data_IF_904255750308
#
_entry.id   IF_904255750308
#
_cell.length_a   1.000
_cell.length_b   1.000
_cell.length_c   1.000
_cell.angle_alpha   90.00
_cell.angle_beta   90.00
_cell.angle_gamma   90.00
#
_symmetry.space_group_name_H-M   'P 1'
#
loop_
_entity.id
_entity.type
_entity.pdbx_description
1 polymer ?
#
# COMPACT_ATOMS: atom_id res chain seq x y z
N UNK A 1 7.32 -69.51 -60.41
CA UNK A 1 7.20 -69.41 -59.01
C UNK A 1 8.72 -68.16 -58.85
N UNK A 2 8.17 -66.86 -57.97
CA UNK A 2 9.27 -66.03 -57.76
C UNK A 2 9.48 -66.52 -56.24
N UNK A 3 10.41 -66.28 -55.79
CA UNK A 3 10.98 -66.05 -54.12
C UNK A 3 10.46 -64.82 -54.07
N UNK A 4 9.46 -64.64 -52.79
CA UNK A 4 9.09 -63.38 -52.33
C UNK A 4 10.53 -62.78 -51.68
N UNK A 5 10.43 -61.35 -51.75
CA UNK A 5 11.32 -59.67 -51.91
C UNK A 5 11.32 -59.89 -50.09
N UNK A 6 12.42 -59.72 -49.33
CA UNK A 6 12.44 -59.10 -47.84
C UNK A 6 12.55 -57.26 -48.31
N UNK A 7 11.34 -56.82 -47.81
CA UNK A 7 11.28 -55.08 -47.03
C UNK A 7 11.85 -55.00 -45.94
N UNK A 8 12.74 -54.22 -45.48
CA UNK A 8 12.72 -54.10 -44.44
C UNK A 8 12.43 -53.00 -43.42
N UNK A 9 11.29 -53.19 -42.66
CA UNK A 9 10.41 -52.41 -41.36
C UNK A 9 11.26 -51.80 -41.03
N UNK A 10 11.59 -50.27 -41.15
CA UNK A 10 12.06 -48.88 -40.86
C UNK A 10 10.86 -48.12 -39.61
N UNK A 11 11.17 -49.05 -38.48
CA UNK A 11 10.89 -48.66 -37.31
C UNK A 11 11.27 -46.93 -37.08
N UNK A 12 9.94 -46.03 -37.57
CA UNK A 12 10.38 -44.43 -37.33
C UNK A 12 9.86 -44.41 -35.92
N UNK A 13 11.18 -43.84 -35.04
CA UNK A 13 11.03 -43.81 -33.51
C UNK A 13 10.54 -42.51 -33.39
N UNK A 14 8.91 -42.09 -33.75
CA UNK A 14 9.17 -40.82 -33.54
C UNK A 14 9.01 -39.99 -31.43
N UNK A 15 10.52 -39.35 -31.82
CA UNK A 15 10.60 -38.84 -30.84
C UNK A 15 9.66 -37.26 -30.46
N UNK A 16 8.62 -37.27 -29.72
CA UNK A 16 7.83 -36.24 -29.66
C UNK A 16 8.44 -35.56 -28.69
N UNK A 17 9.61 -34.12 -29.33
CA UNK A 17 9.98 -33.26 -28.67
C UNK A 17 9.27 -32.51 -27.59
N UNK A 18 9.12 -32.67 -26.77
CA UNK A 18 8.02 -31.83 -25.64
C UNK A 18 9.24 -30.54 -25.50
N UNK A 19 8.79 -29.65 -26.58
CA UNK A 19 9.26 -28.40 -25.84
C UNK A 19 9.10 -27.90 -24.77
N UNK A 20 9.86 -27.88 -24.02
CA UNK A 20 9.84 -27.27 -22.44
C UNK A 20 9.36 -25.65 -22.44
N UNK A 21 8.76 -25.30 -22.58
CA UNK A 21 8.27 -23.91 -22.44
C UNK A 21 9.39 -23.54 -21.37
N UNK A 22 9.99 -22.19 -21.63
CA UNK A 22 11.24 -21.72 -20.81
C UNK A 22 10.23 -21.16 -19.21
N UNK A 23 10.50 -22.14 -18.38
CA UNK A 23 9.74 -22.11 -16.91
C UNK A 23 9.99 -20.67 -16.67
N UNK A 24 8.88 -19.67 -17.07
CA UNK A 24 9.42 -18.62 -16.19
C UNK A 24 9.41 -18.62 -14.79
N UNK A 25 10.88 -18.16 -14.97
CA UNK A 25 11.22 -18.14 -13.05
C UNK A 25 10.19 -17.27 -12.53
N UNK A 26 9.58 -17.40 -11.19
CA UNK A 26 8.70 -16.80 -10.31
C UNK A 26 9.54 -15.45 -10.20
N UNK A 27 9.37 -13.95 -11.15
CA UNK A 27 10.16 -13.16 -10.08
C UNK A 27 9.78 -13.16 -8.78
N UNK A 28 9.94 -13.54 -8.10
CA UNK A 28 9.82 -12.85 -6.44
C UNK A 28 10.37 -11.69 -6.15
N UNK A 29 9.74 -10.62 -5.69
CA UNK A 29 10.23 -9.42 -5.62
C UNK A 29 11.21 -9.27 -4.45
N UNK A 30 12.35 -8.93 -5.25
CA UNK A 30 13.32 -9.65 -4.24
C UNK A 30 13.21 -8.27 -2.79
N UNK A 31 13.42 -9.17 -1.97
CA UNK A 31 13.23 -8.44 -0.47
C UNK A 31 14.47 -6.95 -0.53
N UNK A 32 14.00 -5.81 -0.36
CA UNK A 32 14.82 -4.73 0.09
C UNK A 32 16.06 -5.22 0.43
N UNK A 33 18.05 -4.93 -0.10
CA UNK A 33 18.43 -4.49 0.74
C UNK A 33 19.03 -3.86 2.21
N UNK A 34 17.67 -3.13 1.87
CA UNK A 34 17.92 -1.83 3.02
C UNK A 34 16.05 -2.50 4.13
N UNK A 35 16.41 -2.28 4.74
CA UNK A 35 15.08 -2.20 5.70
C UNK A 35 14.22 -0.95 5.38
N UNK A 36 12.91 -1.61 5.60
CA UNK A 36 11.79 -1.08 5.01
C UNK A 36 10.90 0.06 5.48
N UNK A 37 11.77 1.46 5.86
CA UNK A 37 10.90 2.47 5.83
C UNK A 37 9.96 2.67 5.11
N UNK A 38 8.54 2.93 5.72
CA UNK A 38 7.63 3.29 4.54
C UNK A 38 6.99 4.63 4.60
N UNK A 39 6.99 5.74 4.37
CA UNK A 39 6.14 6.98 4.33
C UNK A 39 5.05 6.99 4.83
N UNK A 40 4.26 6.30 5.61
CA UNK A 40 2.73 6.39 5.52
C UNK A 40 2.01 7.77 5.20
N UNK A 41 1.25 7.61 3.80
CA UNK A 41 0.96 8.92 3.29
C UNK A 41 1.57 9.80 3.07
N UNK A 42 2.86 9.20 2.20
CA UNK A 42 4.15 10.06 2.38
C UNK A 42 4.80 10.98 3.79
N UNK A 43 4.53 10.38 4.49
CA UNK A 43 5.08 10.84 5.82
C UNK A 43 4.11 12.28 6.67
N UNK A 44 2.76 11.03 6.56
CA UNK A 44 1.74 12.75 7.36
C UNK A 44 2.03 13.68 8.50
N UNK A 45 3.03 13.03 9.62
CA UNK A 45 3.18 13.88 10.31
C UNK A 45 4.46 14.76 10.45
N UNK A 46 5.48 14.50 8.89
CA UNK A 46 6.12 15.73 8.44
C UNK A 46 4.94 16.91 7.80
N UNK A 47 4.37 16.77 6.49
CA UNK A 47 3.63 17.11 5.87
C UNK A 47 1.93 16.94 5.48
N UNK A 48 1.54 17.45 5.20
CA UNK A 48 -0.22 17.19 4.76
C UNK A 48 -0.25 16.02 4.27
N UNK A 49 -0.94 14.89 4.11
CA UNK A 49 -0.52 13.57 3.96
C UNK A 49 -1.22 13.73 2.20
N UNK A 50 -0.56 12.63 2.15
CA UNK A 50 -1.42 12.35 0.24
C UNK A 50 -1.17 13.03 -0.69
N UNK A 51 -0.06 14.21 -0.63
CA UNK A 51 -0.05 15.14 -1.40
C UNK A 51 1.56 14.94 -2.03
N UNK A 52 1.91 15.98 -3.11
CA UNK A 52 2.93 15.64 -3.58
C UNK A 52 3.79 16.22 -2.92
N UNK A 53 4.08 17.25 -1.92
CA UNK A 53 5.00 17.58 -1.26
C UNK A 53 5.38 16.98 -0.44
N UNK A 54 4.28 15.86 0.22
CA UNK A 54 4.88 15.07 1.51
C UNK A 54 5.36 14.20 0.80
N UNK A 55 5.26 13.42 -0.55
CA UNK A 55 5.90 12.75 -0.89
C UNK A 55 7.28 12.87 -1.40
N UNK A 56 7.18 14.34 -1.90
CA UNK A 56 9.09 15.12 -2.28
C UNK A 56 9.60 14.61 -0.85
N UNK A 57 9.16 15.11 0.40
CA UNK A 57 10.05 14.87 1.71
C UNK A 57 10.08 13.73 1.98
N UNK A 58 9.30 12.70 1.80
CA UNK A 58 10.00 11.34 2.15
C UNK A 58 11.04 10.80 1.29
N UNK A 59 11.13 10.95 -0.10
CA UNK A 59 11.80 11.31 -0.75
C UNK A 59 13.57 11.52 -0.42
N UNK A 60 13.69 12.78 0.11
CA UNK A 60 14.48 13.77 0.44
C UNK A 60 15.30 12.77 2.17
N UNK A 61 14.30 13.13 2.59
CA UNK A 61 14.03 12.06 4.25
C UNK A 61 14.91 10.35 3.43
N UNK A 62 14.82 9.97 2.77
CA UNK A 62 15.39 8.78 2.07
C UNK A 62 14.46 7.42 2.60
N UNK A 63 12.93 7.81 2.81
CA UNK A 63 11.87 6.44 2.55
C UNK A 63 12.53 5.85 1.39
N UNK A 64 12.44 4.20 2.06
CA UNK A 64 12.74 2.87 1.38
C UNK A 64 11.63 2.74 0.24
N UNK A 65 10.26 3.40 0.99
CA UNK A 65 8.66 3.25 0.30
C UNK A 65 8.02 4.39 0.46
N UNK A 66 7.18 4.85 -0.51
CA UNK A 66 6.18 5.15 -0.73
C UNK A 66 5.07 4.51 -0.37
N UNK A 67 4.61 5.38 0.86
CA UNK A 67 3.39 4.29 1.45
C UNK A 67 2.14 5.52 0.68
N UNK A 68 0.86 4.92 0.31
CA UNK A 68 -0.43 5.57 -0.12
C UNK A 68 -1.61 4.58 0.36
N UNK A 69 -2.66 5.70 -0.47
CA UNK A 69 -4.50 5.21 0.07
C UNK A 69 -4.73 5.86 -1.29
N UNK A 70 -5.83 4.56 -1.90
CA UNK A 70 -6.49 5.14 -3.17
C UNK A 70 -7.80 4.71 -3.22
N UNK A 71 -8.41 6.12 -3.74
CA UNK A 71 -9.99 6.10 -3.60
C UNK A 71 -10.42 6.00 -5.27
N UNK A 72 -11.83 6.04 -5.61
CA UNK A 72 -12.12 5.96 -6.83
C UNK A 72 -12.82 7.14 -7.34
N UNK A 73 -12.92 8.08 -8.04
CA UNK A 73 -13.78 8.88 -8.50
C UNK A 73 -14.93 8.58 -9.44
N UNK A 74 -16.67 8.93 -9.51
CA UNK A 74 -17.69 9.04 -10.25
C UNK A 74 -17.15 7.97 -11.43
N UNK A 75 -16.81 8.89 -11.98
CA UNK A 75 -15.96 8.68 -13.47
C UNK A 75 -14.69 7.78 -13.35
N UNK A 76 -14.52 7.28 -12.59
CA UNK A 76 -13.66 5.60 -12.26
C UNK A 76 -12.13 6.46 -12.51
N UNK A 77 -11.66 7.32 -11.91
CA UNK A 77 -9.85 7.71 -12.01
C UNK A 77 -9.86 7.08 -10.54
N UNK A 78 -8.49 7.03 -10.70
CA UNK A 78 -8.14 6.37 -9.32
C UNK A 78 -7.22 7.55 -8.74
N UNK A 79 -7.34 7.85 -7.79
CA UNK A 79 -6.83 8.90 -6.84
C UNK A 79 -6.26 8.78 -5.93
N UNK A 80 -5.37 9.42 -5.32
CA UNK A 80 -4.26 9.78 -4.06
C UNK A 80 -5.20 9.83 -3.27
N UNK A 81 -5.84 9.26 -1.94
CA UNK A 81 -6.75 9.57 -1.08
C UNK A 81 -6.99 8.76 -0.06
N UNK A 82 -7.07 8.97 1.00
CA UNK A 82 -7.63 8.10 2.11
C UNK A 82 -9.10 7.51 2.61
N UNK A 83 -10.06 8.78 2.79
CA UNK A 83 -11.17 8.31 3.34
C UNK A 83 -12.18 8.11 2.42
N UNK A 84 -13.44 7.92 2.26
CA UNK A 84 -14.69 7.38 1.17
C UNK A 84 -14.90 8.78 1.23
N UNK A 85 -14.86 9.67 2.26
CA UNK A 85 -15.78 11.30 2.17
C UNK A 85 -14.70 11.92 2.33
N UNK A 86 -15.01 13.04 1.35
CA UNK A 86 -14.17 14.49 1.57
C UNK A 86 -14.47 15.17 3.06
N UNK A 87 -12.86 14.99 3.65
CA UNK A 87 -13.17 15.27 4.90
C UNK A 87 -12.96 16.63 5.23
N UNK A 88 -13.88 17.48 5.95
CA UNK A 88 -13.98 19.40 5.81
C UNK A 88 -12.31 19.27 6.72
N UNK A 89 -11.45 18.47 7.46
CA UNK A 89 -10.79 18.91 8.91
C UNK A 89 -9.02 18.41 7.45
N UNK A 90 -9.76 18.24 6.67
CA UNK A 90 -8.14 17.69 5.32
C UNK A 90 -8.33 18.65 4.13
N UNK A 91 -9.65 18.79 3.77
CA UNK A 91 -9.59 19.64 2.77
C UNK A 91 -11.17 21.05 2.52
N UNK A 92 -10.46 22.19 1.79
CA UNK A 92 -11.97 22.76 1.35
C UNK A 92 -12.12 23.08 0.45
N UNK A 93 -13.40 23.53 0.00
CA UNK A 93 -14.02 23.74 -1.48
C UNK A 93 -12.70 25.28 -1.86
N UNK A 94 -12.60 25.19 -3.04
CA UNK A 94 -12.63 26.74 -3.47
C UNK A 94 -13.32 27.15 -4.22
N UNK A 95 -13.83 26.49 -5.51
CA UNK A 95 -14.77 26.75 -6.80
C UNK A 95 -16.08 25.62 -7.21
N UNK A 96 -16.91 25.62 -7.76
CA UNK A 96 -17.73 24.51 -8.60
C UNK A 96 -16.72 24.32 -9.56
N UNK A 97 -17.00 23.18 -10.07
CA UNK A 97 -16.08 22.46 -11.11
C UNK A 97 -16.68 22.86 -12.44
N UNK A 98 -18.04 23.61 -12.85
CA UNK A 98 -18.38 24.55 -13.45
C UNK A 98 -19.92 25.30 -12.52
N UNK A 99 -20.58 26.46 -13.63
CA UNK A 99 -21.32 27.41 -13.56
C UNK A 99 -22.23 26.54 -12.75
N UNK A 100 -23.14 26.73 -11.79
CA UNK A 100 -24.51 25.94 -11.14
C UNK A 100 -24.07 24.39 -11.14
N UNK A 101 -23.12 24.03 -10.68
CA UNK A 101 -22.48 22.50 -10.43
C UNK A 101 -23.78 22.67 -9.32
N UNK A 102 -24.56 21.64 -9.47
CA UNK A 102 -26.07 21.28 -7.81
C UNK A 102 -25.29 20.44 -7.20
N UNK A 103 -23.84 19.79 -7.08
CA UNK A 103 -23.03 19.06 -6.26
C UNK A 103 -22.42 19.99 -5.74
N UNK A 104 -21.91 21.21 -5.76
CA UNK A 104 -21.33 21.84 -4.84
C UNK A 104 -22.06 22.49 -3.79
N UNK A 105 -21.40 22.68 -2.69
CA UNK A 105 -20.31 22.48 -2.04
C UNK A 105 -19.61 20.65 -2.14
N UNK A 106 -18.43 20.51 -2.60
CA UNK A 106 -18.40 18.83 -2.67
C UNK A 106 -17.41 18.45 -1.23
N UNK A 107 -16.82 19.01 -0.38
CA UNK A 107 -16.59 18.82 1.43
C UNK A 107 -17.77 18.12 1.76
N UNK A 108 -17.39 16.97 2.38
CA UNK A 108 -18.37 16.15 3.59
C UNK A 108 -19.25 15.31 1.99
N UNK A 109 -18.89 15.08 1.31
CA UNK A 109 -19.13 13.96 0.45
C UNK A 109 -18.30 13.08 -0.10
N UNK A 110 -18.81 11.86 -0.14
CA UNK A 110 -18.47 10.60 -0.64
C UNK A 110 -17.81 10.47 -2.19
N UNK A 111 -16.24 10.48 -2.07
CA UNK A 111 -15.28 10.08 -2.82
C UNK A 111 -16.28 9.48 -4.31
N UNK A 112 -16.61 8.40 -4.22
CA UNK A 112 -17.00 7.61 -5.41
C UNK A 112 -18.04 8.52 -5.93
N UNK A 113 -19.10 9.47 -5.69
CA UNK A 113 -19.83 10.32 -5.78
C UNK A 113 -19.45 11.62 -6.00
N UNK A 114 -18.14 12.07 -6.47
CA UNK A 114 -17.46 13.09 -7.25
C UNK A 114 -16.81 12.75 -8.17
N UNK A 115 -16.81 13.50 -9.22
CA UNK A 115 -16.29 13.48 -10.65
C UNK A 115 -14.29 13.73 -9.98
N UNK A 116 -13.89 13.52 -11.37
CA UNK A 116 -12.24 14.10 -11.12
C UNK A 116 -12.50 15.39 -11.21
N UNK A 117 -13.37 16.16 -11.89
CA UNK A 117 -13.08 17.90 -12.30
C UNK A 117 -13.79 18.29 -10.77
N UNK A 118 -14.75 17.88 -10.50
CA UNK A 118 -14.65 18.25 -8.66
C UNK A 118 -13.85 18.03 -8.02
N UNK A 119 -13.11 17.00 -7.14
CA UNK A 119 -12.55 16.48 -6.97
C UNK A 119 -10.97 17.54 -6.97
N UNK A 120 -10.67 17.83 -8.43
CA UNK A 120 -9.44 18.83 -8.73
C UNK A 120 -10.19 20.51 -8.24
N UNK A 121 -11.30 20.82 -7.79
CA UNK A 121 -11.08 21.99 -7.34
C UNK A 121 -11.06 21.92 -5.80
N UNK A 122 -10.46 21.34 -4.52
CA UNK A 122 -10.35 21.27 -3.65
C UNK A 122 -8.87 21.39 -3.34
N UNK A 123 -8.89 22.31 -2.09
CA UNK A 123 -7.05 22.72 -1.62
C UNK A 123 -7.04 21.94 -0.33
N UNK A 124 -6.12 20.73 -0.28
CA UNK A 124 -6.02 19.83 0.31
C UNK A 124 -4.81 19.61 1.01
N UNK A 125 -3.90 20.63 0.93
CA UNK A 125 -2.89 20.90 1.39
C UNK A 125 -2.63 22.28 2.50
N UNK A 126 -4.00 22.94 2.85
CA UNK A 126 -3.55 24.19 3.25
C UNK A 126 -3.96 24.13 4.77
N UNK A 127 -4.42 22.58 5.27
CA UNK A 127 -5.16 22.69 6.28
C UNK A 127 -4.00 21.62 6.99
N UNK A 128 -3.86 21.58 8.55
CA UNK A 128 -3.14 21.03 9.27
C UNK A 128 -3.98 20.55 10.42
N UNK A 129 -3.62 19.13 10.46
CA UNK A 129 -4.12 18.34 11.23
C UNK A 129 -3.90 18.32 12.70
N UNK A 130 -5.19 18.61 13.96
CA UNK A 130 -4.36 18.90 15.07
C UNK A 130 -3.83 17.53 15.92
N UNK A 131 -3.65 16.60 15.05
CA UNK A 131 -2.66 15.29 15.66
C UNK A 131 -1.63 15.31 15.20
N UNK A 132 -1.45 16.03 14.19
CA UNK A 132 0.13 16.79 14.00
C UNK A 132 0.73 17.75 13.78
N UNK A 133 0.45 18.30 14.57
CA UNK A 133 0.59 20.10 14.87
C UNK A 133 2.18 20.59 14.38
N UNK A 134 3.11 19.60 14.10
CA UNK A 134 4.13 20.53 13.46
C UNK A 134 4.02 19.82 11.83
N UNK A 135 3.37 19.62 11.18
CA UNK A 135 2.19 19.55 9.63
C UNK A 135 2.61 20.59 8.90
N UNK A 136 3.98 20.36 8.33
CA UNK A 136 3.99 21.26 7.18
C UNK A 136 2.94 21.67 6.01
N UNK A 137 2.54 22.53 6.04
CA UNK A 137 0.96 23.24 4.93
C UNK A 137 1.91 23.45 3.57
N UNK A 138 1.18 22.92 2.53
CA UNK A 138 1.23 23.39 1.22
C UNK A 138 -0.01 24.33 0.56
N UNK A 139 -0.38 25.74 0.85
CA UNK A 139 -1.40 26.24 0.08
C UNK A 139 -2.13 25.69 -0.75
N UNK A 140 -3.06 25.30 -1.58
CA UNK A 140 -3.79 24.63 -2.75
C UNK A 140 -2.97 23.73 -3.39
N UNK A 141 -2.62 22.82 -2.87
CA UNK A 141 -2.31 21.34 -2.94
C UNK A 141 -3.28 20.91 -3.30
N UNK A 142 -3.34 19.97 -4.56
CA UNK A 142 -5.05 19.48 -5.00
C UNK A 142 -4.89 17.91 -4.68
N UNK A 143 -5.62 16.91 -4.63
CA UNK A 143 -5.75 15.69 -4.57
C UNK A 143 -5.21 15.29 -6.30
N UNK A 144 -4.29 13.98 -6.01
CA UNK A 144 -3.63 13.53 -7.15
C UNK A 144 -4.37 12.58 -8.07
N UNK A 145 -4.39 12.25 -8.95
CA UNK A 145 -4.00 10.59 -9.65
C UNK A 145 -3.23 10.39 -9.81
N UNK A 146 -3.30 8.86 -9.39
CA UNK A 146 -1.86 7.78 -10.01
C UNK A 146 -1.02 8.24 -10.89
N UNK A 147 -1.57 8.79 -11.96
CA UNK A 147 -0.74 9.21 -13.05
C UNK A 147 -0.32 10.10 -12.38
N UNK A 148 -0.93 11.78 -12.08
CA UNK A 148 0.50 12.39 -11.87
C UNK A 148 1.52 12.22 -10.79
N UNK A 149 0.58 11.41 -9.33
CA UNK A 149 1.94 11.16 -8.79
C UNK A 149 3.23 10.35 -8.99
N UNK A 150 3.07 9.19 -9.99
CA UNK A 150 3.99 8.74 -10.91
C UNK A 150 4.89 9.15 -11.61
N UNK A 151 4.23 10.43 -12.64
CA UNK A 151 5.02 11.26 -12.98
C UNK A 151 6.04 12.51 -12.41
N UNK A 152 5.19 12.62 -11.24
CA UNK A 152 5.79 13.42 -10.08
C UNK A 152 7.48 12.80 -9.76
N UNK A 153 6.90 11.65 -9.16
CA UNK A 153 8.29 10.81 -8.76
C UNK A 153 8.89 9.94 -9.42
N UNK A 154 8.70 9.74 -10.82
CA UNK A 154 9.46 9.56 -12.35
C UNK A 154 10.25 10.68 -12.24
N UNK A 155 9.47 11.92 -12.51
CA UNK A 155 10.76 12.90 -12.59
C UNK A 155 11.72 13.23 -11.52
N UNK A 156 11.95 13.04 -10.00
CA UNK A 156 12.68 12.68 -8.87
C UNK A 156 13.69 11.81 -8.76
N UNK A 157 12.79 10.58 -9.58
CA UNK A 157 13.63 9.48 -9.54
C UNK A 157 13.52 8.54 -10.94
N UNK A 158 14.31 8.96 -11.70
CA UNK A 158 14.52 8.24 -13.18
C UNK A 158 15.34 7.07 -13.42
N UNK A 159 15.55 6.61 -11.76
CA UNK A 159 16.43 5.46 -11.78
C UNK A 159 15.16 3.64 -11.46
N UNK A 160 14.22 4.73 -10.97
CA UNK A 160 13.39 3.72 -10.65
C UNK A 160 13.79 3.21 -9.31
N UNK A 161 14.72 3.42 -8.71
CA UNK A 161 14.69 3.32 -6.86
C UNK A 161 13.59 3.01 -5.76
N UNK A 162 13.05 3.73 -5.79
CA UNK A 162 12.03 3.91 -4.85
C UNK A 162 10.83 2.81 -4.85
N UNK A 163 10.54 2.14 -3.55
CA UNK A 163 9.49 1.36 -3.95
C UNK A 163 7.65 1.65 -3.31
N UNK A 164 6.97 1.35 -3.36
CA UNK A 164 5.82 1.97 -3.53
C UNK A 164 4.47 0.59 -2.68
N UNK A 165 3.73 0.88 -1.81
CA UNK A 165 3.00 0.19 -1.20
C UNK A 165 1.36 0.55 -1.03
N UNK A 166 0.69 0.43 -1.83
CA UNK A 166 -0.44 1.24 -2.52
C UNK A 166 -1.34 0.33 -1.70
N UNK A 167 -2.44 1.59 -0.77
CA UNK A 167 -3.89 0.86 -0.15
C UNK A 167 -4.32 1.23 -1.45
N UNK A 168 -5.93 0.06 -1.69
CA UNK A 168 -6.94 -0.13 -1.88
C UNK A 168 -8.15 -0.01 -0.68
N UNK A 169 -8.76 1.42 -0.77
CA UNK A 169 -9.91 2.04 0.66
C UNK A 169 -10.90 1.52 -0.24
N UNK A 170 -11.14 0.28 -0.23
CA UNK A 170 -12.58 -0.35 0.05
C UNK A 170 -13.05 -0.62 1.10
N UNK A 171 -14.52 -0.52 1.52
CA UNK A 171 -15.16 -0.87 2.70
C UNK A 171 -16.23 -2.20 2.41
N UNK A 172 -16.15 -3.52 3.04
CA UNK A 172 -16.90 -4.61 2.84
C UNK A 172 -18.07 -4.10 3.60
N UNK A 173 -18.53 -3.23 4.84
CA UNK A 173 -19.22 -3.33 6.02
C UNK A 173 -20.44 -2.71 4.87
N UNK A 174 -20.15 -1.13 4.36
CA UNK A 174 -20.62 -0.17 3.21
C UNK A 174 -20.39 0.09 1.57
N UNK A 175 -21.10 -0.98 1.56
CA UNK A 175 -20.27 -1.26 -0.22
C UNK A 175 -20.49 -0.47 -1.08
N UNK A 176 -21.84 0.43 -0.73
CA UNK A 176 -22.14 1.60 -1.55
C UNK A 176 -21.42 2.62 -1.58
N UNK A 177 -19.98 2.94 -0.63
CA UNK A 177 -19.55 4.31 -0.47
C UNK A 177 -18.20 4.02 -1.17
N UNK A 178 -17.86 2.92 -2.00
CA UNK A 178 -16.58 2.70 -2.71
C UNK A 178 -17.05 1.96 -4.33
N UNK A 179 -16.29 1.88 -4.99
CA UNK A 179 -16.35 0.70 -6.17
C UNK A 179 -16.37 -0.80 -6.16
N UNK A 180 -17.17 -1.36 -6.85
CA UNK A 180 -17.27 -2.95 -6.24
C UNK A 180 -15.55 -3.23 -6.25
N UNK A 181 -15.14 -4.34 -5.97
CA UNK A 181 -13.51 -4.85 -5.60
C UNK A 181 -13.32 -5.58 -6.85
N UNK A 182 -14.13 -6.04 -7.78
CA UNK A 182 -13.14 -6.12 -9.05
C UNK A 182 -13.10 -5.20 -10.18
N UNK A 183 -13.84 -3.99 -10.35
CA UNK A 183 -13.79 -2.44 -10.09
C UNK A 183 -12.53 -1.91 -9.68
N UNK A 184 -12.22 -1.79 -8.81
CA UNK A 184 -11.48 -0.88 -7.95
C UNK A 184 -10.52 -1.78 -8.09
N UNK A 185 -10.04 -3.07 -8.11
CA UNK A 185 -8.77 -4.31 -8.52
C UNK A 185 -8.39 -3.57 -9.79
N UNK A 186 -9.16 -3.94 -10.95
CA UNK A 186 -9.03 -3.87 -12.53
C UNK A 186 -8.69 -2.34 -12.57
N UNK A 187 -9.15 -0.79 -11.94
CA UNK A 187 -9.17 0.33 -12.05
C UNK A 187 -6.98 0.58 -11.96
N UNK A 188 -7.00 -0.22 -10.67
CA UNK A 188 -5.50 -0.04 -9.50
C UNK A 188 -4.86 -0.60 -10.51
N UNK A 189 -5.28 -1.56 -11.01
CA UNK A 189 -3.88 -2.75 -11.80
C UNK A 189 -3.50 -1.72 -12.72
N UNK A 190 -5.02 -1.55 -13.87
CA UNK A 190 -4.28 -0.82 -15.09
C UNK A 190 -3.35 0.62 -14.74
N UNK A 191 -3.38 1.25 -13.93
CA UNK A 191 -2.83 2.34 -13.68
C UNK A 191 -1.33 1.88 -12.86
N UNK A 192 -0.96 0.75 -12.52
CA UNK A 192 -0.20 -0.19 -11.80
C UNK A 192 1.07 0.06 -13.44
N UNK A 193 -0.02 -1.57 -14.23
CA UNK A 193 0.89 -1.67 -15.68
C UNK A 193 1.43 -0.85 -16.35
N UNK A 194 0.67 0.57 -16.27
CA UNK A 194 1.10 1.70 -17.22
C UNK A 194 2.10 2.32 -16.60
N UNK A 195 2.38 2.08 -15.60
CA UNK A 195 3.58 2.70 -14.47
C UNK A 195 4.76 2.50 -14.60
N UNK A 196 6.25 2.81 -15.11
CA UNK A 196 7.26 2.44 -14.74
C UNK A 196 7.86 1.70 -13.55
N UNK A 197 6.89 2.07 -12.72
CA UNK A 197 7.39 1.18 -11.12
C UNK A 197 6.58 -0.04 -10.97
N UNK A 198 6.13 -0.48 -12.01
CA UNK A 198 5.06 -1.75 -12.10
C UNK A 198 5.89 -2.98 -11.51
N UNK A 199 6.84 -3.31 -11.15
CA UNK A 199 7.95 -4.06 -10.17
C UNK A 199 8.25 -3.71 -9.16
N UNK A 200 8.01 -2.50 -9.07
CA UNK A 200 7.97 -2.26 -7.70
C UNK A 200 7.00 -1.83 -6.54
N UNK A 201 5.77 -1.67 -6.74
CA UNK A 201 4.82 -1.50 -6.69
C UNK A 201 4.13 -3.03 -5.23
N UNK A 202 3.84 -3.03 -4.71
CA UNK A 202 3.00 -3.53 -3.31
C UNK A 202 1.54 -3.05 -3.30
N UNK A 203 0.50 -4.10 -3.67
CA UNK A 203 -1.08 -4.21 -3.42
C UNK A 203 -1.33 -3.98 -2.30
N UNK A 204 -1.89 -3.41 -1.19
CA UNK A 204 -2.02 -3.68 0.06
C UNK A 204 -3.39 -2.86 0.30
N UNK A 205 -4.14 -4.16 1.18
CA UNK A 205 -5.60 -4.02 1.46
C UNK A 205 -6.03 -4.55 2.72
N UNK A 206 -6.80 -3.97 3.72
CA UNK A 206 -7.75 -4.36 4.72
C UNK A 206 -9.11 -5.40 3.88
N UNK A 207 -9.35 -5.22 2.86
CA UNK A 207 -10.33 -6.17 2.28
C UNK A 207 -9.59 -7.08 1.51
N UNK A 208 -9.55 -8.03 2.18
CA UNK A 208 -8.19 -9.23 2.01
C UNK A 208 -9.04 -9.73 0.45
N UNK A 209 -10.58 -9.68 0.30
CA UNK A 209 -10.61 -10.38 -1.19
C UNK A 209 -10.41 -9.35 -2.48
N UNK A 210 -10.14 -8.20 -2.52
CA UNK A 210 -9.20 -7.36 -3.11
C UNK A 210 -7.97 -8.05 -3.62
N UNK A 211 -6.99 -8.34 -2.45
CA UNK A 211 -6.44 -8.93 -2.44
C UNK A 211 -5.87 -10.58 -3.30
N UNK A 212 -7.11 -10.90 -3.08
CA UNK A 212 -7.35 -12.66 -3.57
C UNK A 212 -7.25 -11.96 -4.81
N UNK A 213 -8.25 -11.40 -5.72
CA UNK A 213 -9.04 -10.66 -6.77
C UNK A 213 -7.48 -10.18 -7.47
N UNK A 214 -6.38 -9.26 -6.43
CA UNK A 214 -5.42 -8.93 -7.30
C UNK A 214 -4.27 -10.32 -7.58
N UNK A 215 -4.21 -10.83 -6.64
CA UNK A 215 -3.38 -12.08 -7.22
C UNK A 215 -3.77 -13.07 -8.02
N UNK A 216 -5.16 -13.18 -8.45
CA UNK A 216 -5.53 -13.75 -9.53
C UNK A 216 -5.20 -13.20 -11.12
N UNK A 217 -5.53 -11.35 -10.84
CA UNK A 217 -5.31 -11.01 -12.16
C UNK A 217 -4.41 -10.88 -12.33
N UNK A 218 -3.05 -10.79 -11.46
CA UNK A 218 -1.47 -10.34 -11.76
C UNK A 218 -0.90 -11.45 -10.50
N UNK A 219 -0.16 -12.47 -10.95
CA UNK A 219 0.67 -13.04 -9.53
C UNK A 219 1.41 -12.93 -9.03
N UNK A 220 2.37 -12.10 -10.26
CA UNK A 220 3.64 -11.16 -10.00
C UNK A 220 3.56 -10.24 -9.08
N UNK A 221 2.17 -9.29 -8.83
CA UNK A 221 2.35 -8.14 -7.89
C UNK A 221 2.65 -8.74 -6.60
N UNK A 222 3.36 -8.33 -5.50
CA UNK A 222 3.47 -8.21 -4.30
C UNK A 222 1.87 -7.84 -3.21
N UNK A 223 1.36 -8.72 -2.60
CA UNK A 223 0.22 -8.34 -2.28
C UNK A 223 0.56 -7.99 -0.38
N UNK A 224 0.15 -7.28 -0.13
CA UNK A 224 0.18 -7.26 1.91
C UNK A 224 -1.33 -6.91 2.15
N UNK A 225 -1.11 -8.26 3.30
CA UNK A 225 -2.45 -7.75 3.91
C UNK A 225 -2.57 -6.77 5.45
N UNK A 226 -3.19 -6.29 5.21
CA UNK A 226 -3.46 -5.67 6.41
C UNK A 226 -4.38 -5.69 7.27
N UNK A 227 -4.29 -5.94 8.68
CA UNK A 227 -5.09 -6.02 9.79
C UNK A 227 -5.26 -5.19 11.21
N UNK A 228 -5.77 -4.98 11.45
CA UNK A 228 -6.13 -4.56 12.93
C UNK A 228 -7.43 -5.07 13.95
N UNK A 229 -7.51 -4.73 14.84
CA UNK A 229 -8.33 -5.47 15.59
C UNK A 229 -9.98 -5.56 15.22
N UNK A 230 -10.47 -4.14 14.90
CA UNK A 230 -11.69 -4.05 14.36
C UNK A 230 -12.19 -4.57 12.79
N UNK A 231 -11.04 -5.13 12.47
CA UNK A 231 -11.25 -6.23 11.08
C UNK A 231 -10.83 -7.48 11.56
N UNK A 232 -10.27 -7.64 12.63
CA UNK A 232 -9.70 -9.28 12.55
C UNK A 232 -10.78 -9.70 13.50
N UNK A 233 -11.74 -8.52 14.37
CA UNK A 233 -12.49 -9.58 15.67
C UNK A 233 -14.21 -9.10 15.29
N UNK A 234 -15.24 -9.61 14.83
CA UNK A 234 -16.28 -9.59 15.00
C UNK A 234 -17.09 -9.64 16.72
N UNK A 235 -18.27 -8.62 16.94
CA UNK A 235 -18.68 -8.76 18.40
C UNK A 235 -19.13 -10.37 18.46
N UNK A 236 -19.59 -11.17 17.62
CA UNK A 236 -20.43 -12.29 17.51
C UNK A 236 -19.56 -13.54 17.53
N UNK A 237 -17.58 -13.03 17.08
CA UNK A 237 -17.06 -13.84 16.41
C UNK A 237 -16.61 -14.68 15.26
N UNK A 238 -17.81 -14.32 14.57
CA UNK A 238 -18.34 -14.80 13.24
C UNK A 238 -17.37 -14.28 12.34
N UNK A 239 -17.36 -14.74 11.00
CA UNK A 239 -16.84 -14.26 9.59
C UNK A 239 -17.02 -12.84 9.66
N UNK A 240 -15.34 -12.47 9.37
CA UNK A 240 -15.17 -10.90 9.46
C UNK A 240 -15.50 -10.37 8.10
N UNK A 241 -16.31 -9.52 7.50
CA UNK A 241 -16.13 -9.60 6.13
C UNK A 241 -15.05 -8.94 5.82
N UNK A 242 -14.08 -8.70 6.04
CA UNK A 242 -12.70 -8.10 5.48
C UNK A 242 -11.57 -9.28 5.28
N UNK A 243 -11.68 -10.35 5.96
CA UNK A 243 -11.10 -11.34 6.20
C UNK A 243 -11.15 -12.26 4.90
N UNK A 244 -11.97 -11.78 3.52
CA UNK A 244 -12.17 -12.39 2.62
C UNK A 244 -12.60 -14.17 2.66
N UNK A 245 -13.82 -14.09 3.91
CA UNK A 245 -14.04 -15.63 4.55
C UNK A 245 -13.32 -15.74 5.12
N UNK A 246 -12.20 -16.04 5.46
CA UNK A 246 -11.26 -16.67 6.15
C UNK A 246 -11.17 -16.49 7.64
N UNK A 247 -11.78 -17.22 8.60
CA UNK A 247 -12.04 -17.76 10.26
C UNK A 247 -10.40 -17.70 10.25
N UNK A 248 -10.12 -16.82 11.54
CA UNK A 248 -8.86 -16.96 12.23
C UNK A 248 -8.83 -17.65 13.41
N UNK A 249 -9.80 -18.00 13.50
CA UNK A 249 -9.80 -19.32 14.42
C UNK A 249 -9.97 -21.22 14.16
N UNK A 250 -10.21 -21.21 12.85
CA UNK A 250 -9.67 -22.17 11.91
C UNK A 250 -8.51 -22.25 12.34
N UNK A 251 -7.34 -21.76 12.72
CA UNK A 251 -6.03 -21.88 12.54
C UNK A 251 -5.54 -22.19 14.21
N UNK A 252 -4.42 -23.28 14.16
CA UNK A 252 -4.07 -23.32 15.54
C UNK A 252 -3.04 -22.37 15.93
N UNK A 253 -2.43 -22.24 17.21
CA UNK A 253 -1.84 -21.51 17.99
C UNK A 253 -2.64 -20.46 18.72
N UNK A 254 -1.67 -19.28 18.99
CA UNK A 254 -1.89 -17.91 19.10
C UNK A 254 -2.41 -17.22 18.68
N UNK A 255 -3.80 -16.08 18.83
CA UNK A 255 -3.61 -14.81 18.24
C UNK A 255 -2.77 -14.98 17.01
N UNK A 256 -1.82 -14.09 17.55
CA UNK A 256 -0.63 -14.31 16.04
C UNK A 256 -0.17 -15.20 15.56
N UNK A 257 -0.93 -16.08 15.54
CA UNK A 257 -0.44 -17.09 14.78
C UNK A 257 -1.22 -17.59 13.95
N UNK A 258 -2.38 -16.93 14.52
CA UNK A 258 -3.99 -17.49 13.76
C UNK A 258 -4.02 -16.20 12.59
N UNK A 259 -3.36 -15.17 12.99
CA UNK A 259 -3.40 -13.97 11.74
C UNK A 259 -2.77 -14.13 10.84
N UNK A 260 -1.66 -14.98 11.44
CA UNK A 260 -0.81 -14.79 9.92
C UNK A 260 -0.46 -16.31 9.16
N UNK A 261 -1.35 -17.03 10.01
CA UNK A 261 -2.13 -18.10 9.06
C UNK A 261 -2.43 -18.26 7.97
N UNK A 262 -3.74 -16.85 8.74
CA UNK A 262 -4.65 -16.86 7.88
C UNK A 262 -4.40 -15.91 6.78
N UNK A 263 -3.56 -14.97 6.71
CA UNK A 263 -2.89 -13.92 5.62
C UNK A 263 -2.39 -15.05 4.33
N UNK A 264 -1.05 -16.02 5.17
CA UNK A 264 -0.73 -16.93 4.64
C UNK A 264 -1.95 -18.01 3.54
N UNK A 265 -2.92 -18.05 4.14
CA UNK A 265 -3.96 -19.11 3.35
C UNK A 265 -4.71 -18.16 2.25
N UNK A 266 -4.60 -16.83 2.07
CA UNK A 266 -5.19 -15.95 0.98
C UNK A 266 -3.98 -15.95 0.07
N UNK A 267 -2.84 -16.13 0.34
CA UNK A 267 -1.58 -15.85 -0.72
C UNK A 267 -1.23 -14.65 -0.35
N UNK A 268 -1.16 -14.23 0.86
CA UNK A 268 -0.35 -12.74 1.48
C UNK A 268 0.97 -12.69 0.63
N UNK A 269 2.00 -12.10 0.39
CA UNK A 269 3.29 -12.11 0.91
C UNK A 269 3.88 -11.21 1.92
N UNK A 270 2.99 -10.13 2.07
CA UNK A 270 3.12 -9.32 3.50
C UNK A 270 1.82 -9.51 4.67
N UNK A 271 2.52 -9.46 5.58
CA UNK A 271 1.47 -9.01 6.72
C UNK A 271 2.04 -7.90 7.68
N UNK A 272 0.65 -7.14 7.68
CA UNK A 272 0.84 -5.70 7.68
C UNK A 272 -0.04 -5.59 9.16
N UNK A 273 -0.06 -6.20 10.05
CA UNK A 273 -0.77 -5.59 11.54
C UNK A 273 -0.20 -3.99 11.75
N UNK A 274 -1.22 -3.63 12.45
CA UNK A 274 -1.73 -2.84 13.22
C UNK A 274 -0.35 -2.83 14.56
N UNK A 275 0.05 -1.50 15.07
CA UNK A 275 1.39 -2.08 15.99
C UNK A 275 0.47 -2.12 17.63
N UNK A 276 -0.82 -1.61 17.85
CA UNK A 276 -1.20 -1.36 18.82
C UNK A 276 -2.76 -1.90 18.44
N UNK A 277 -3.42 -2.42 19.42
CA UNK A 277 -4.79 -3.29 19.55
C UNK A 277 -5.98 -1.64 19.99
N UNK A 278 -5.89 -0.81 20.74
CA UNK A 278 -6.11 0.02 20.95
C UNK A 278 -6.28 1.56 20.58
N UNK A 279 -6.75 2.68 20.32
CA UNK A 279 -6.13 3.91 20.00
C UNK A 279 -6.29 4.64 21.34
N UNK A 280 -6.69 4.87 22.39
CA UNK A 280 -6.94 4.97 23.61
C UNK A 280 -5.63 4.97 24.82
N UNK A 281 -4.89 4.07 24.32
CA UNK A 281 -3.57 3.87 24.79
C UNK A 281 -2.58 3.40 24.02
N UNK A 282 -1.65 4.31 23.14
CA UNK A 282 -0.69 4.55 22.32
C UNK A 282 0.61 4.03 22.99
N UNK A 283 0.79 3.88 24.46
CA UNK A 283 2.28 4.05 24.93
C UNK A 283 2.14 3.00 25.88
N UNK A 284 3.35 1.89 25.39
CA UNK A 284 4.13 0.91 26.41
C UNK A 284 3.72 0.64 27.65
N UNK A 285 4.21 2.02 28.33
CA UNK A 285 4.47 2.24 29.48
C UNK A 285 3.37 3.09 30.06
N UNK A 286 2.40 2.73 29.77
CA UNK A 286 0.98 2.57 30.17
C UNK A 286 -0.06 1.67 30.33
N UNK A 287 -0.89 1.85 31.66
CA UNK A 287 -1.46 0.89 31.78
C UNK A 287 -2.88 0.67 31.28
N UNK A 288 -3.21 -0.38 30.56
CA UNK A 288 -3.77 -0.84 29.78
C UNK A 288 -3.64 -0.46 28.24
N UNK A 289 -2.02 -0.57 27.81
CA UNK A 289 -1.89 -0.70 26.49
C UNK A 289 -1.81 -2.11 26.00
N UNK A 290 -2.42 -2.69 24.89
CA UNK A 290 -1.81 -4.23 24.49
C UNK A 290 -1.47 -4.02 22.78
N UNK A 291 -0.68 -4.22 22.51
CA UNK A 291 0.41 -4.46 21.57
C UNK A 291 -0.70 -5.28 20.31
N UNK A 292 -0.98 -4.95 19.55
CA UNK A 292 -1.27 -5.82 18.40
C UNK A 292 -0.59 -6.42 17.81
N UNK A 293 0.36 -5.60 17.15
CA UNK A 293 1.81 -7.04 16.77
C UNK A 293 2.11 -7.88 18.01
N UNK A 294 2.61 -8.88 17.73
CA UNK A 294 3.38 -9.83 18.51
C UNK A 294 4.67 -10.35 17.90
N UNK A 295 5.19 -10.93 18.90
CA UNK A 295 6.63 -11.84 18.63
C UNK A 295 6.66 -12.61 18.08
N UNK A 296 5.36 -13.81 18.41
CA UNK A 296 4.44 -15.54 18.17
C UNK A 296 4.36 -14.72 16.81
N UNK A 297 3.54 -13.22 16.10
CA UNK A 297 2.78 -13.06 15.08
C UNK A 297 3.88 -12.72 13.92
N UNK A 298 5.07 -12.48 14.36
CA UNK A 298 6.09 -12.19 13.24
C UNK A 298 7.20 -13.52 13.14
N UNK A 299 7.13 -14.18 14.19
CA UNK A 299 7.87 -15.46 13.91
C UNK A 299 6.85 -16.55 13.05
N UNK A 300 5.93 -16.46 13.41
CA UNK A 300 4.67 -17.44 12.44
C UNK A 300 4.96 -16.71 11.01
N UNK A 301 4.75 -15.68 10.44
CA UNK A 301 4.76 -15.29 9.44
C UNK A 301 6.42 -15.43 8.49
N UNK A 302 7.30 -15.58 9.20
CA UNK A 302 8.52 -15.64 8.96
C UNK A 302 8.51 -17.12 8.42
N UNK A 303 7.86 -18.11 9.83
CA UNK A 303 8.08 -19.55 9.42
C UNK A 303 7.35 -19.87 7.61
N UNK A 304 6.01 -18.92 7.42
CA UNK A 304 5.39 -19.08 6.50
C UNK A 304 5.85 -18.42 5.34
N UNK A 305 6.93 -18.08 5.63
CA UNK A 305 7.81 -17.22 4.33
C UNK A 305 7.21 -15.59 3.97
N UNK A 306 6.67 -15.20 4.73
CA UNK A 306 6.17 -13.53 4.72
C UNK A 306 6.96 -12.60 5.12
N UNK A 307 6.86 -11.49 4.23
CA UNK A 307 7.62 -10.85 5.42
C UNK A 307 6.28 -9.61 6.57
N UNK A 308 6.85 -8.74 7.45
CA UNK A 308 6.41 -8.16 8.32
C UNK A 308 6.21 -7.03 8.28
N UNK A 309 5.61 -6.12 7.92
CA UNK A 309 5.47 -4.49 8.37
C UNK A 309 4.31 -4.02 8.73
N UNK A 310 4.44 -3.89 10.49
CA UNK A 310 3.70 -3.16 10.82
C UNK A 310 3.08 -1.57 10.74
N UNK A 311 2.33 -1.00 11.18
CA UNK A 311 1.85 0.29 10.93
C UNK A 311 0.80 0.49 11.98
N UNK A 312 0.53 2.47 12.07
CA UNK A 312 1.50 3.00 11.89
C UNK A 312 2.33 3.26 13.25
N UNK A 313 3.25 2.95 13.08
CA UNK A 313 4.27 2.94 14.16
C UNK A 313 4.77 4.28 14.34
N UNK A 314 4.28 5.15 15.30
CA UNK A 314 4.76 6.69 15.32
C UNK A 314 5.71 6.36 16.61
N UNK A 315 5.79 5.54 17.56
CA UNK A 315 6.68 5.78 18.94
C UNK A 315 7.86 5.16 19.05
N UNK A 316 8.78 5.66 19.48
CA UNK A 316 10.07 5.09 19.41
C UNK A 316 10.45 3.85 20.09
N UNK A 317 9.93 3.82 21.22
CA UNK A 317 9.68 2.65 22.44
C UNK A 317 8.64 1.29 21.54
N UNK A 318 7.93 1.70 20.85
CA UNK A 318 7.36 0.57 20.35
C UNK A 318 8.33 0.27 18.97
N UNK A 319 8.55 1.22 18.18
CA UNK A 319 9.97 0.88 16.93
C UNK A 319 10.64 -0.13 17.45
N UNK A 320 11.17 0.16 18.76
CA UNK A 320 13.07 -0.39 18.83
C UNK A 320 12.63 -2.05 19.37
N UNK A 321 11.27 -1.95 20.20
CA UNK A 321 10.58 -3.15 20.55
C UNK A 321 10.24 -4.39 19.14
N UNK A 322 9.57 -3.47 18.41
CA UNK A 322 9.12 -4.68 17.11
C UNK A 322 10.74 -4.59 16.15
N UNK A 323 11.47 -3.78 16.18
CA UNK A 323 13.03 -3.85 15.39
C UNK A 323 13.92 -5.14 16.08
N UNK A 324 13.47 -5.18 17.62
CA UNK A 324 14.16 -6.66 18.21
C UNK A 324 12.82 -7.75 18.32
N UNK A 325 12.36 -7.40 17.34
CA UNK A 325 11.37 -8.88 17.00
C UNK A 325 11.73 -9.23 15.74
N UNK A 326 12.22 -8.55 15.23
CA UNK A 326 12.75 -8.75 13.47
C UNK A 326 11.93 -8.07 12.22
N UNK A 327 10.81 -7.37 12.83
CA UNK A 327 9.81 -6.97 11.29
C UNK A 327 10.94 -6.38 10.04
N UNK A 328 10.26 -6.56 9.16
CA UNK A 328 10.83 -6.48 8.13
C UNK A 328 10.94 -4.94 7.56
N UNK A 329 9.97 -4.23 7.81
CA UNK A 329 9.42 -2.90 7.46
C UNK A 329 8.61 -2.31 8.83
N UNK A 330 8.66 -0.90 8.73
CA UNK A 330 7.97 0.07 9.66
C UNK A 330 7.00 0.99 8.73
N UNK A 331 5.91 1.45 8.65
CA UNK A 331 4.76 2.05 8.12
C UNK A 331 4.56 2.78 9.22
N UNK A 332 5.12 4.30 9.34
CA UNK A 332 5.11 5.73 9.94
C UNK A 332 4.97 7.12 9.40
N UNK A 333 4.26 7.81 10.56
CA UNK A 333 3.99 9.33 9.91
C UNK A 333 5.24 10.12 10.01
N UNK A 334 6.10 9.17 10.53
CA UNK A 334 7.93 9.92 10.61
C UNK A 334 9.04 9.40 10.15
N UNK A 335 8.81 9.13 8.86
CA UNK A 335 10.03 8.36 8.06
C UNK A 335 11.72 8.66 8.50
N UNK A 336 11.78 9.92 8.92
CA UNK A 336 13.01 10.41 9.38
C UNK A 336 13.20 10.12 10.30
N UNK A 337 12.71 9.71 11.45
CA UNK A 337 12.64 9.30 12.96
C UNK A 337 13.12 8.01 13.14
N UNK A 338 12.57 6.93 11.80
CA UNK A 338 12.48 5.76 11.94
C UNK A 338 13.48 5.70 11.53
N UNK A 339 13.90 6.17 10.56
CA UNK A 339 15.52 5.82 9.38
C UNK A 339 16.56 6.29 10.52
N UNK A 340 16.33 7.51 11.19
CA UNK A 340 17.45 7.52 12.06
C UNK A 340 17.76 6.75 13.31
N UNK A 341 16.51 5.84 13.45
CA UNK A 341 16.67 5.43 14.62
C UNK A 341 17.19 3.93 14.29
N UNK A 342 16.94 3.37 12.66
CA UNK A 342 17.59 2.63 12.33
C UNK A 342 18.91 2.71 11.89
N UNK A 343 19.22 3.53 11.36
CA UNK A 343 21.07 3.86 11.21
C UNK A 343 21.64 4.12 12.63
N UNK A 344 21.14 4.27 13.59
CA UNK A 344 21.72 4.54 15.04
C UNK A 344 21.83 3.04 15.62
N UNK A 345 20.88 2.34 15.59
CA UNK A 345 20.89 0.75 15.75
C UNK A 345 21.95 -0.19 15.27
N UNK A 346 22.45 0.30 13.88
CA UNK A 346 23.42 -0.28 13.15
C UNK A 346 23.34 -1.68 12.41
N UNK A 347 21.84 -2.33 12.66
CA UNK A 347 22.02 -3.52 12.45
C UNK A 347 21.12 -3.95 11.10
N UNK A 348 20.60 -2.89 10.05
CA UNK A 348 20.52 -2.81 8.70
C UNK A 348 20.80 -1.74 8.08
N UNK A 349 20.93 -2.08 6.79
CA UNK A 349 21.54 -0.83 5.80
C UNK A 349 19.67 -0.14 5.89
N UNK A 350 21.01 1.16 5.12
CA UNK A 350 19.76 2.37 4.96
C UNK A 350 19.37 2.29 3.68
N UNK A 351 18.39 2.73 2.70
CA UNK A 351 18.65 3.60 1.87
C UNK A 351 19.11 4.85 1.34
N UNK A 352 19.39 5.37 0.36
CA UNK A 352 20.03 6.33 -0.08
C UNK A 352 19.01 7.45 0.13
N UNK A 353 19.52 8.83 0.24
CA UNK A 353 18.44 9.84 0.08
C UNK A 353 18.56 10.45 -1.00
N UNK A 354 17.14 10.74 -2.07
CA UNK A 354 17.21 11.67 -2.98
C UNK A 354 17.82 13.19 -3.36
N UNK A 355 18.61 13.17 -4.55
CA UNK A 355 18.86 14.92 -4.43
C UNK A 355 18.00 15.99 -4.16
N UNK A 356 18.06 16.47 -2.96
CA UNK A 356 17.06 17.69 -2.54
C UNK A 356 16.80 18.62 -3.89
N UNK A 357 17.96 19.10 -4.51
CA UNK A 357 17.43 20.23 -5.24
C UNK A 357 16.92 19.52 -6.78
N UNK A 358 16.95 18.42 -7.05
CA UNK A 358 16.41 17.68 -8.54
C UNK A 358 14.77 17.20 -7.61
N UNK A 359 14.27 16.84 -6.29
CA UNK A 359 13.04 16.48 -5.76
C UNK A 359 12.51 17.41 -5.98
N UNK A 360 12.92 18.80 -5.10
CA UNK A 360 12.13 20.23 -4.93
C UNK A 360 12.27 20.64 -6.47
N UNK A 361 12.51 20.56 -7.64
CA UNK A 361 12.71 21.08 -9.02
C UNK A 361 11.22 20.32 -9.83
N UNK A 362 11.44 18.78 -9.78
CA UNK A 362 10.18 18.20 -9.83
C UNK A 362 8.41 18.65 -9.10
N UNK A 363 9.14 18.57 -7.99
CA UNK A 363 8.11 19.06 -7.26
C UNK A 363 7.05 20.44 -7.54
N UNK A 364 7.94 21.31 -7.92
CA UNK A 364 7.53 22.83 -8.50
C UNK A 364 7.00 22.90 -9.60
N UNK A 365 7.57 21.82 -10.65
CA UNK A 365 7.27 21.50 -12.09
C UNK A 365 5.44 21.37 -11.37
N UNK A 366 5.53 19.98 -11.00
CA UNK A 366 4.58 19.17 -10.95
C UNK A 366 3.25 19.98 -10.31
N UNK A 367 3.64 20.71 -9.31
CA UNK A 367 2.62 21.46 -8.26
C UNK A 367 1.75 22.85 -9.08
N UNK A 368 2.66 22.93 -10.66
CA UNK A 368 2.40 24.47 -11.14
C UNK A 368 1.61 23.25 -12.36
N UNK A 369 1.82 22.04 -12.74
CA UNK A 369 1.20 20.97 -13.85
C UNK A 369 -0.18 21.16 -12.75
N UNK A 370 -0.60 20.61 -11.53
CA UNK A 370 -1.91 20.63 -10.93
C UNK A 370 -2.95 21.90 -10.99
N UNK A 371 -2.18 23.13 -10.94
CA UNK A 371 -2.62 24.16 -10.94
C UNK A 371 -3.49 25.17 -12.51
N UNK A 372 -2.83 24.57 -13.45
CA UNK A 372 -3.34 25.03 -14.91
C UNK A 372 -4.41 23.79 -14.48
#
# INVERSE_FOLDING_TARGET
MQPPSLVPLLLLAQLAFVAATPGQIPFVNKPSRYFDVQAHRGGRGNIVENTLPAFAWALIDGSTTLELDNGITKDGVVVVWHDEDIVPRKCRDTKPAFEDDPDFPYVGKTLANLTLAQVKTLDCGSQRQIEFPLQLTFPLTKISTMKEIFDFVECADPQYDIRWNIESKIDPVFPNRTKSVGEFVQRQHQAFVDSPYRFQITYQSFDWRSLVVMKALDPMIATSALIDIETAVTPDNNTSSWLAGVRLDAFDGSFGEQVAAAAKSIGADILSPADVASLDVDDPTEPGYIPFTTRDMVDKAHELGMLVVPWTVNRLNVAERILDWNVDGIITDYPNMIRRLVQQRGRHHIAPKFPKKRVLECLRQHMELQNL
#
